data_IF_466915611710
#
_entry.id   IF_466915611710
#
_cell.length_a   1.000
_cell.length_b   1.000
_cell.length_c   1.000
_cell.angle_alpha   90.00
_cell.angle_beta   90.00
_cell.angle_gamma   90.00
#
_symmetry.space_group_name_H-M   'P 1'
#
loop_
_entity.id
_entity.type
_entity.pdbx_description
1 polymer ?
#
# COMPACT_ATOMS: atom_id res chain seq x y z
N UNK A 1 9.63 2.72 -0.01
CA UNK A 1 9.07 2.75 -1.04
C UNK A 1 9.17 3.36 -2.17
N UNK A 2 9.47 2.59 -3.24
CA UNK A 2 9.86 3.23 -4.70
C UNK A 2 8.57 2.91 -5.48
N UNK A 3 8.84 3.64 -6.99
CA UNK A 3 7.92 3.66 -7.75
C UNK A 3 8.53 3.82 -8.94
N UNK A 4 8.93 2.75 -9.34
CA UNK A 4 11.03 2.96 -10.23
C UNK A 4 10.10 3.17 -11.70
N UNK A 5 9.42 2.11 -12.34
CA UNK A 5 9.11 1.87 -14.05
C UNK A 5 8.33 3.24 -14.47
N UNK A 6 8.56 4.08 -15.48
CA UNK A 6 7.89 5.21 -16.11
C UNK A 6 7.37 4.34 -16.82
N UNK A 7 6.04 5.04 -17.26
CA UNK A 7 5.14 4.78 -18.32
C UNK A 7 3.49 5.01 -17.84
N UNK A 8 2.34 5.12 -18.35
CA UNK A 8 0.97 5.50 -18.08
C UNK A 8 0.55 5.79 -16.86
N UNK A 9 1.10 5.37 -16.49
CA UNK A 9 0.46 5.28 -14.20
C UNK A 9 -0.82 5.12 -14.06
N UNK A 10 -1.10 4.10 -15.08
CA UNK A 10 -3.19 4.11 -14.83
C UNK A 10 -3.17 2.65 -14.33
N UNK A 11 -3.83 2.89 -13.48
CA UNK A 11 -4.20 1.51 -12.76
C UNK A 11 -5.50 0.88 -13.77
N UNK A 12 -5.24 -0.40 -14.24
CA UNK A 12 -5.49 -1.37 -15.18
C UNK A 12 -7.08 -2.05 -14.60
N UNK A 13 -7.50 -2.43 -15.53
CA UNK A 13 -8.73 -3.54 -15.30
C UNK A 13 -8.17 -4.94 -14.56
N UNK A 14 -8.24 -5.57 -13.53
CA UNK A 14 -7.98 -6.60 -12.87
C UNK A 14 -6.71 -6.50 -12.15
N UNK A 15 -5.97 -5.35 -11.77
CA UNK A 15 -5.63 -4.82 -10.54
C UNK A 15 -6.02 -3.38 -9.50
N UNK A 16 -5.21 -3.54 -7.98
CA UNK A 16 -4.05 -3.80 -7.89
C UNK A 16 -3.84 -4.85 -7.52
N UNK A 17 -2.63 -5.83 -8.18
CA UNK A 17 -2.33 -7.02 -7.67
C UNK A 17 -0.94 -6.84 -6.96
N UNK A 18 -0.97 -7.49 -5.63
CA UNK A 18 0.09 -7.61 -4.92
C UNK A 18 1.08 -9.26 -4.84
N UNK A 19 2.32 -8.74 -5.21
CA UNK A 19 3.40 -10.32 -5.04
C UNK A 19 4.65 -9.64 -4.60
N UNK A 20 5.14 -10.67 -3.78
CA UNK A 20 6.71 -10.19 -2.82
C UNK A 20 7.07 -8.78 -3.06
N UNK A 21 6.60 -7.72 -1.57
CA UNK A 21 5.82 -6.90 -1.56
C UNK A 21 6.10 -5.74 -2.84
N UNK A 22 5.40 -6.03 -3.73
CA UNK A 22 5.59 -5.43 -4.87
C UNK A 22 3.62 -5.39 -4.98
N UNK A 23 3.08 -3.77 -5.31
CA UNK A 23 1.71 -3.34 -6.08
C UNK A 23 1.67 -3.17 -7.41
N UNK A 24 1.26 -4.24 -7.76
CA UNK A 24 1.07 -4.25 -9.36
C UNK A 24 -0.02 -3.04 -9.50
N UNK A 25 -0.12 -1.72 -10.68
CA UNK A 25 -0.71 -0.68 -10.84
C UNK A 25 -1.59 -1.28 -12.44
N UNK A 26 -0.18 -2.43 -12.72
CA UNK A 26 -0.81 -2.85 -14.48
C UNK A 26 0.17 -3.39 -14.96
N UNK A 27 0.72 -4.13 -16.08
CA UNK A 27 1.23 -4.87 -16.53
C UNK A 27 3.01 -4.82 -16.30
N UNK A 28 3.40 -3.21 -16.48
CA UNK A 28 4.39 -3.18 -16.06
C UNK A 28 4.94 -2.21 -15.06
N UNK A 29 3.90 -1.62 -14.33
CA UNK A 29 4.20 -0.70 -13.27
C UNK A 29 3.95 -1.14 -11.57
N UNK A 30 4.93 -1.04 -10.62
CA UNK A 30 4.24 -1.34 -9.52
C UNK A 30 5.02 0.17 -8.51
N UNK A 31 4.87 -0.07 -7.37
CA UNK A 31 5.03 0.23 -6.28
C UNK A 31 5.84 -1.20 -5.27
N UNK A 32 7.35 -0.58 -4.91
CA UNK A 32 8.10 -1.74 -4.08
C UNK A 32 8.70 -1.13 -2.79
N UNK A 33 8.43 -2.40 -2.10
CA UNK A 33 8.88 -2.89 -0.94
C UNK A 33 7.40 -2.05 0.41
N UNK A 34 5.91 -2.82 0.05
CA UNK A 34 4.91 -2.44 0.43
C UNK A 34 4.83 -3.69 1.23
N UNK A 35 5.55 -3.97 2.62
CA UNK A 35 4.84 -5.20 3.45
C UNK A 35 3.82 -5.74 3.37
N UNK A 36 3.32 -7.05 3.42
CA UNK A 36 2.57 -7.81 3.68
C UNK A 36 1.25 -6.88 4.50
N UNK A 37 1.70 -7.06 5.61
CA UNK A 37 0.91 -6.34 7.11
C UNK A 37 0.28 -5.55 6.42
N UNK A 38 1.10 -4.24 6.29
CA UNK A 38 0.38 -3.28 5.32
C UNK A 38 -0.75 -3.05 4.15
N UNK A 39 -0.20 -3.69 3.01
CA UNK A 39 -1.09 -4.27 2.02
C UNK A 39 -2.87 -5.08 2.60
N UNK A 40 -2.43 -6.05 3.57
CA UNK A 40 -3.44 -6.69 4.42
C UNK A 40 -4.23 -5.89 5.54
N UNK A 41 -3.67 -4.74 5.67
CA UNK A 41 -4.27 -4.03 6.57
C UNK A 41 -5.32 -3.44 6.15
N UNK A 42 -6.21 -3.26 7.43
CA UNK A 42 -7.84 -2.94 7.18
C UNK A 42 -7.97 -2.21 7.98
N UNK A 43 -9.60 -0.83 7.50
CA UNK A 43 -10.36 -0.03 8.04
C UNK A 43 -11.70 -0.48 8.34
N UNK A 44 -12.63 -0.67 9.17
CA UNK A 44 -14.17 -1.22 8.60
C UNK A 44 -14.12 -1.89 7.94
N UNK A 45 -13.20 -3.00 7.36
CA UNK A 45 -13.56 -4.23 6.76
C UNK A 45 -12.96 -3.71 5.15
N UNK A 46 -12.40 -2.56 5.29
CA UNK A 46 -11.96 -1.99 3.96
C UNK A 46 -10.24 -2.28 4.28
N UNK A 47 -9.53 -3.50 2.84
CA UNK A 47 -8.22 -3.14 2.62
C UNK A 47 -7.57 -1.83 2.37
N UNK A 48 -7.26 -0.92 3.26
CA UNK A 48 -7.14 -0.01 2.74
C UNK A 48 -5.99 0.53 1.50
N UNK A 49 -5.05 -0.12 1.28
CA UNK A 49 -4.38 0.04 -0.07
C UNK A 49 -5.06 -0.29 -1.12
N UNK A 50 -5.39 -1.31 -1.24
CA UNK A 50 -6.30 -2.35 -2.79
C UNK A 50 -7.98 -1.46 -2.86
N UNK A 51 -8.30 -0.64 -2.23
CA UNK A 51 -9.04 0.40 -2.18
C UNK A 51 -8.82 1.13 -2.80
N UNK A 52 -7.83 2.25 -2.45
CA UNK A 52 -7.60 3.61 -2.89
C UNK A 52 -7.15 3.56 -4.41
N UNK A 53 -6.36 2.19 -4.72
CA UNK A 53 -5.99 2.13 -5.86
C UNK A 53 -6.95 1.64 -6.89
N UNK A 54 -8.14 0.42 -6.60
CA UNK A 54 -9.07 0.04 -7.09
C UNK A 54 -10.23 1.46 -7.60
N UNK A 55 -10.49 2.34 -6.52
CA UNK A 55 -11.41 3.67 -7.01
C UNK A 55 -10.82 4.45 -8.02
N UNK A 56 -9.24 3.93 -8.46
CA UNK A 56 -9.09 4.70 -9.78
C UNK A 56 -8.52 4.17 -10.75
N UNK A 57 -9.31 2.96 -10.60
CA UNK A 57 -9.17 1.87 -11.87
C UNK A 57 -9.77 3.11 -13.94
N UNK A 58 -8.70 2.59 -14.50
CA UNK A 58 -9.10 3.49 -15.95
C UNK A 58 -8.91 4.63 -15.96
N UNK A 59 -7.85 5.33 -15.30
CA UNK A 59 -7.36 6.65 -14.60
C UNK A 59 -6.12 6.70 -14.71
N UNK A 60 -5.01 7.36 -15.19
CA UNK A 60 -3.63 8.12 -14.58
C UNK A 60 -3.68 8.32 -13.29
N UNK A 61 -2.68 7.79 -12.24
CA UNK A 61 -2.57 8.73 -11.24
C UNK A 61 -1.14 9.44 -11.85
N UNK A 62 -2.04 10.94 -11.10
CA UNK A 62 -0.98 12.18 -10.89
C UNK A 62 0.63 11.34 -10.03
N UNK A 63 1.48 12.52 -9.83
CA UNK A 63 2.39 12.28 -9.34
C UNK A 63 1.73 12.80 -7.98
N UNK A 64 0.88 13.54 -7.95
CA UNK A 64 0.83 14.02 -6.08
C UNK A 64 -0.11 12.75 -5.73
N UNK A 65 -0.73 11.91 -6.83
CA UNK A 65 -1.31 10.82 -6.16
C UNK A 65 -0.47 9.42 -5.62
N UNK A 66 0.18 9.57 -6.96
CA UNK A 66 1.41 8.87 -6.66
C UNK A 66 2.37 8.70 -5.14
N UNK A 67 2.27 10.14 -4.64
CA UNK A 67 2.85 10.11 -3.72
C UNK A 67 2.26 10.07 -2.33
N UNK A 68 0.48 10.30 -2.39
CA UNK A 68 -0.09 9.96 -1.45
C UNK A 68 -0.15 8.74 -1.66
N UNK A 69 -0.68 7.97 -2.23
CA UNK A 69 -0.23 6.18 -2.25
C UNK A 69 1.13 6.34 -1.60
N UNK A 70 1.92 6.26 -2.08
CA UNK A 70 3.63 6.27 -0.56
C UNK A 70 3.22 6.58 1.05
N UNK A 71 2.33 7.64 0.84
CA UNK A 71 2.47 7.89 2.98
C UNK A 71 0.86 7.39 3.57
N UNK A 72 0.05 7.01 2.40
CA UNK A 72 -0.67 5.56 2.99
C UNK A 72 0.11 4.58 3.63
N UNK A 73 0.76 4.20 2.72
CA UNK A 73 1.32 2.76 3.06
C UNK A 73 2.42 2.40 4.19
N UNK A 74 2.82 4.24 4.10
CA UNK A 74 4.43 4.32 5.04
C UNK A 74 3.21 4.53 6.53
N UNK A 75 2.14 5.08 6.29
CA UNK A 75 1.61 5.71 7.74
C UNK A 75 0.67 4.26 8.15
N UNK A 76 0.34 3.36 7.69
CA UNK A 76 -0.25 2.07 7.88
C UNK A 76 1.25 1.26 8.55
N UNK A 77 2.32 0.85 7.31
CA UNK A 77 3.55 0.55 8.32
C UNK A 77 3.80 0.76 9.51
N UNK A 78 4.31 2.47 9.54
CA UNK A 78 4.09 2.92 11.07
C UNK A 78 3.40 2.53 12.22
N UNK A 79 2.23 3.07 12.04
CA UNK A 79 0.87 2.32 12.95
C UNK A 79 0.88 0.46 13.13
N UNK A 80 1.51 -0.10 12.11
CA UNK A 80 1.49 -1.62 12.18
C UNK A 80 2.87 -1.76 13.46
N UNK A 81 4.02 -1.09 13.50
CA UNK A 81 4.78 -1.34 14.02
C UNK A 81 4.72 -0.43 15.41
N UNK A 82 3.86 0.38 15.92
CA UNK A 82 3.97 1.03 16.79
C UNK A 82 2.87 -0.15 17.67
N UNK A 83 1.68 -0.56 16.99
CA UNK A 83 1.06 -1.46 18.06
C UNK A 83 1.82 -2.78 18.43
N UNK A 84 2.85 -2.85 17.53
CA UNK A 84 4.03 -3.92 18.06
C UNK A 84 4.34 -3.99 19.15
N UNK A 85 5.01 -2.41 19.12
CA UNK A 85 5.79 -1.88 20.46
C UNK A 85 5.26 -2.19 21.60
N UNK A 86 3.43 -1.42 21.56
CA UNK A 86 2.57 -1.14 22.58
C UNK A 86 2.80 -2.28 23.39
N UNK A 87 2.23 -3.67 22.35
CA UNK A 87 2.27 -5.32 22.78
C UNK A 87 3.48 -5.88 23.31
N UNK A 88 4.56 -5.41 22.67
CA UNK A 88 5.74 -5.56 23.74
C UNK A 88 5.89 -5.30 25.31
N UNK A 89 5.56 -3.72 25.38
CA UNK A 89 5.74 -3.61 26.76
C UNK A 89 4.69 -3.83 27.57
N UNK A 90 3.83 -4.23 27.13
CA UNK A 90 2.64 -4.67 27.94
C UNK A 90 3.06 -5.93 28.57
N UNK A 91 3.22 -6.62 27.40
CA UNK A 91 4.03 -8.39 28.12
C UNK A 91 5.15 -8.03 29.08
N UNK A 92 5.72 -7.06 29.24
CA UNK A 92 6.82 -6.76 30.46
C UNK A 92 6.04 -6.16 31.67
N UNK A 93 4.88 -6.26 32.10
CA UNK A 93 3.89 -5.70 33.02
C UNK A 93 3.14 -6.86 33.72
N UNK A 94 3.45 -8.23 33.21
CA UNK A 94 2.08 -9.44 34.04
C UNK A 94 3.61 -10.15 34.51
#
# INVERSE_FOLDING_TARGET
MKFPVAGSNTVEKGFPRYAAGRVWINGAQYFEGVGEAAWRFQVGGYPVCDKWLKDRRGRALTNAEIQTYRQIVYALSETLRLMAAIDTVWQGQV
#
